data_IF_344398811535
#
_entry.id   IF_344398811535
#
_cell.length_a   1.000
_cell.length_b   1.000
_cell.length_c   1.000
_cell.angle_alpha   90.00
_cell.angle_beta   90.00
_cell.angle_gamma   90.00
#
_symmetry.space_group_name_H-M   'P 1'
#
loop_
_entity.id
_entity.type
_entity.pdbx_description
1 polymer ?
#
# COMPACT_ATOMS: atom_id res chain seq x y z
N UNK A 1 -54.33 -10.88 100.15
CA UNK A 1 -53.14 -11.81 99.49
C UNK A 1 -53.67 -12.62 98.27
N UNK A 2 -52.81 -12.56 97.65
CA UNK A 2 -52.86 -13.63 96.59
C UNK A 2 -53.04 -13.62 95.07
N UNK A 3 -51.68 -12.87 94.76
CA UNK A 3 -51.30 -13.91 93.61
C UNK A 3 -50.89 -14.50 93.16
N UNK A 4 -51.80 -14.74 91.84
CA UNK A 4 -50.79 -16.27 91.00
C UNK A 4 -50.98 -16.12 89.69
N UNK A 5 -50.85 -15.57 88.72
CA UNK A 5 -50.13 -15.58 87.17
C UNK A 5 -50.82 -16.86 86.58
N UNK A 6 -51.83 -16.54 85.94
CA UNK A 6 -51.81 -17.20 84.41
C UNK A 6 -51.11 -17.46 83.51
N UNK A 7 -50.95 -18.59 83.47
CA UNK A 7 -49.59 -19.50 82.41
C UNK A 7 -50.52 -19.28 80.89
N UNK A 8 -50.43 -18.97 80.01
CA UNK A 8 -50.42 -18.87 78.62
C UNK A 8 -49.95 -20.32 78.00
N UNK A 9 -50.83 -20.90 77.08
CA UNK A 9 -50.35 -22.99 77.16
C UNK A 9 -48.91 -22.53 76.10
N UNK A 10 -48.36 -23.34 76.32
CA UNK A 10 -47.08 -23.71 75.83
C UNK A 10 -47.53 -24.13 74.35
N UNK A 11 -48.34 -24.82 74.61
CA UNK A 11 -49.09 -26.27 73.18
C UNK A 11 -49.57 -25.29 72.07
N UNK A 12 -49.71 -23.78 71.68
CA UNK A 12 -50.29 -23.11 71.10
C UNK A 12 -49.23 -22.15 70.28
N UNK A 13 -47.93 -22.08 71.02
CA UNK A 13 -46.69 -21.89 70.44
C UNK A 13 -46.36 -22.74 69.53
N UNK A 14 -46.28 -24.16 69.66
CA UNK A 14 -45.30 -25.23 69.17
C UNK A 14 -46.25 -25.66 68.15
N UNK A 15 -47.33 -25.18 68.11
CA UNK A 15 -48.13 -25.68 66.50
C UNK A 15 -47.67 -24.50 65.51
N UNK A 16 -47.63 -23.07 66.10
CA UNK A 16 -47.28 -21.98 65.38
C UNK A 16 -45.83 -21.93 64.52
N UNK A 17 -45.05 -22.23 65.52
CA UNK A 17 -44.09 -22.24 65.20
C UNK A 17 -43.11 -23.98 63.71
N UNK A 18 -44.19 -24.87 64.00
CA UNK A 18 -44.06 -25.94 63.25
C UNK A 18 -45.18 -26.00 61.74
N UNK A 19 -46.02 -24.82 61.97
CA UNK A 19 -46.61 -24.54 60.62
C UNK A 19 -45.18 -23.23 59.92
N UNK A 20 -44.80 -22.76 60.57
CA UNK A 20 -44.06 -21.79 60.31
C UNK A 20 -42.42 -22.24 59.08
N UNK A 21 -42.20 -23.35 60.04
CA UNK A 21 -41.14 -24.44 59.37
C UNK A 21 -41.35 -25.06 58.47
N UNK A 22 -42.87 -25.98 58.44
CA UNK A 22 -43.41 -26.31 57.14
C UNK A 22 -43.67 -25.60 56.08
N UNK A 23 -43.85 -23.85 55.83
CA UNK A 23 -43.68 -23.20 54.84
C UNK A 23 -42.46 -22.62 54.41
N UNK A 24 -41.55 -22.58 55.13
CA UNK A 24 -40.09 -22.60 55.40
C UNK A 24 -39.38 -23.16 54.40
N UNK A 25 -40.03 -24.74 54.77
CA UNK A 25 -39.40 -25.97 53.86
C UNK A 25 -39.79 -25.73 52.51
N UNK A 26 -41.11 -25.62 52.58
CA UNK A 26 -41.43 -25.57 50.77
C UNK A 26 -41.17 -24.66 50.37
N UNK A 27 -40.96 -23.32 50.86
CA UNK A 27 -40.22 -22.34 50.07
C UNK A 27 -38.45 -22.57 49.58
N UNK A 28 -38.40 -23.39 50.65
CA UNK A 28 -36.56 -23.74 49.85
C UNK A 28 -36.88 -24.83 49.24
N UNK A 29 -37.56 -25.68 48.96
CA UNK A 29 -37.67 -26.32 47.97
C UNK A 29 -38.49 -26.35 46.72
N UNK A 30 -39.25 -25.06 46.58
CA UNK A 30 -39.73 -23.96 45.33
C UNK A 30 -38.20 -23.61 44.71
N UNK A 31 -37.59 -22.96 46.06
CA UNK A 31 -35.95 -21.96 45.55
C UNK A 31 -35.26 -23.47 44.33
N UNK A 32 -35.08 -24.05 45.27
CA UNK A 32 -34.18 -24.91 44.40
C UNK A 32 -34.74 -25.80 43.14
N UNK A 33 -36.13 -25.70 43.28
CA UNK A 33 -36.24 -26.21 41.84
C UNK A 33 -36.42 -24.90 40.95
N UNK A 34 -36.40 -23.61 41.47
CA UNK A 34 -36.50 -22.35 40.44
C UNK A 34 -34.63 -22.57 39.83
N UNK A 35 -34.04 -22.94 41.04
CA UNK A 35 -32.54 -22.80 40.55
C UNK A 35 -31.71 -23.85 39.39
N UNK A 36 -32.25 -25.33 39.87
CA UNK A 36 -32.05 -26.32 39.13
C UNK A 36 -32.36 -25.89 37.67
N UNK A 37 -33.59 -25.27 37.46
CA UNK A 37 -34.33 -24.87 36.45
C UNK A 37 -33.39 -23.75 35.51
N UNK A 38 -32.94 -23.02 36.42
CA UNK A 38 -32.02 -21.77 36.00
C UNK A 38 -30.43 -22.43 35.22
N UNK A 39 -30.44 -23.02 36.52
CA UNK A 39 -28.95 -23.75 35.77
C UNK A 39 -28.89 -24.96 34.40
N UNK A 40 -29.95 -25.12 34.27
CA UNK A 40 -30.74 -26.16 32.94
C UNK A 40 -30.38 -24.98 31.47
N UNK A 41 -31.65 -23.68 32.12
CA UNK A 41 -31.02 -22.66 30.84
C UNK A 41 -30.24 -22.14 31.00
N UNK A 42 -28.99 -22.11 31.74
CA UNK A 42 -27.77 -21.64 31.34
C UNK A 42 -26.95 -22.28 30.60
N UNK A 43 -27.65 -23.96 30.89
CA UNK A 43 -26.27 -25.37 30.69
C UNK A 43 -26.71 -24.78 29.16
N UNK A 44 -28.15 -24.60 28.52
CA UNK A 44 -28.64 -24.80 27.22
C UNK A 44 -28.08 -23.50 26.52
N UNK A 45 -28.21 -22.54 26.91
CA UNK A 45 -27.68 -21.30 26.82
C UNK A 45 -26.08 -21.18 26.20
N UNK A 46 -25.26 -21.67 27.05
CA UNK A 46 -23.68 -21.73 27.06
C UNK A 46 -23.47 -22.75 25.46
N UNK A 47 -24.43 -23.53 25.61
CA UNK A 47 -24.02 -24.72 24.62
C UNK A 47 -24.36 -24.40 23.43
N UNK A 48 -25.45 -23.27 22.85
CA UNK A 48 -25.30 -22.36 21.95
C UNK A 48 -24.78 -21.33 21.76
N UNK A 49 -23.77 -20.84 22.45
CA UNK A 49 -22.68 -19.30 22.58
C UNK A 49 -21.65 -20.05 22.14
N UNK A 50 -21.32 -21.51 22.74
CA UNK A 50 -20.38 -22.21 22.02
C UNK A 50 -20.20 -22.71 21.13
N UNK A 51 -21.49 -23.17 20.08
CA UNK A 51 -21.90 -23.35 19.05
C UNK A 51 -21.48 -22.25 17.94
N UNK A 52 -22.57 -21.10 18.35
CA UNK A 52 -21.98 -19.96 18.09
C UNK A 52 -20.64 -19.10 17.24
N UNK A 53 -20.06 -19.40 18.70
CA UNK A 53 -18.58 -18.82 18.59
C UNK A 53 -17.69 -19.70 17.87
N UNK A 54 -17.63 -21.30 17.85
CA UNK A 54 -17.16 -22.04 17.07
C UNK A 54 -17.27 -21.61 15.28
N UNK A 55 -18.72 -20.90 14.99
CA UNK A 55 -18.76 -21.23 13.69
C UNK A 55 -18.32 -19.67 13.00
N UNK A 56 -18.34 -18.97 14.37
CA UNK A 56 -17.70 -17.11 13.67
C UNK A 56 -16.42 -17.69 14.11
N UNK A 57 -15.90 -18.23 14.76
CA UNK A 57 -14.12 -18.82 14.68
C UNK A 57 -13.45 -18.88 13.51
N UNK A 58 -14.45 -20.32 12.68
CA UNK A 58 -14.20 -20.68 11.82
C UNK A 58 -14.59 -19.60 10.46
N UNK A 59 -15.07 -18.77 9.98
CA UNK A 59 -15.62 -17.82 9.39
C UNK A 59 -14.32 -16.52 9.18
N UNK A 60 -13.82 -16.29 10.87
CA UNK A 60 -13.13 -15.07 11.10
C UNK A 60 -11.37 -15.90 9.80
N UNK A 61 -11.30 -16.81 10.62
CA UNK A 61 -10.20 -18.02 9.77
C UNK A 61 -10.01 -17.96 8.26
N UNK A 62 -10.78 -18.48 8.09
CA UNK A 62 -11.55 -18.19 6.10
C UNK A 62 -11.20 -16.95 5.82
N UNK A 63 -11.91 -15.30 6.58
CA UNK A 63 -11.92 -14.46 6.21
C UNK A 63 -10.36 -13.41 6.51
N UNK A 64 -9.63 -14.34 7.23
CA UNK A 64 -8.12 -13.72 7.30
C UNK A 64 -7.31 -14.59 6.40
N UNK A 65 -7.18 -16.30 5.97
CA UNK A 65 -7.04 -16.44 4.67
C UNK A 65 -6.96 -15.56 3.36
N UNK A 66 -8.24 -15.40 3.22
CA UNK A 66 -8.77 -14.38 1.77
C UNK A 66 -7.45 -12.67 1.31
N UNK A 67 -7.89 -12.43 3.22
CA UNK A 67 -6.65 -11.39 3.59
C UNK A 67 -5.27 -11.70 2.79
N UNK A 68 -4.56 -12.67 3.62
CA UNK A 68 -3.69 -12.98 3.34
C UNK A 68 -3.35 -13.09 1.79
N UNK A 69 -3.99 -13.61 0.90
CA UNK A 69 -3.98 -13.83 -0.05
C UNK A 69 -3.74 -12.07 -0.89
N UNK A 70 -4.77 -11.50 -0.63
CA UNK A 70 -5.22 -10.34 -0.89
C UNK A 70 -4.20 -9.09 -0.73
N UNK A 71 -3.34 -9.78 0.19
CA UNK A 71 -2.22 -8.44 0.84
C UNK A 71 -0.82 -9.17 0.20
N UNK A 72 -0.29 -11.08 -0.01
CA UNK A 72 0.65 -11.30 -0.54
C UNK A 72 0.37 -11.00 -2.68
N UNK A 73 -0.62 -10.87 -3.03
CA UNK A 73 -1.22 -10.73 -4.58
C UNK A 73 -0.41 -8.79 -4.45
N UNK A 74 -1.01 -8.14 -4.13
CA UNK A 74 -0.79 -6.41 -3.24
C UNK A 74 0.82 -6.05 -3.32
N UNK A 75 1.48 -7.48 -2.43
CA UNK A 75 2.80 -7.20 -2.48
C UNK A 75 3.65 -7.34 -3.48
N UNK A 76 3.39 -8.69 -4.38
CA UNK A 76 3.61 -8.95 -5.89
C UNK A 76 3.32 -7.56 -6.60
N UNK A 77 2.08 -7.24 -7.02
CA UNK A 77 2.25 -6.27 -7.85
C UNK A 77 3.21 -5.02 -7.46
N UNK A 78 2.82 -4.43 -5.91
CA UNK A 78 3.60 -3.02 -6.13
C UNK A 78 5.59 -3.69 -6.34
N UNK A 79 5.78 -4.87 -5.86
CA UNK A 79 7.20 -5.49 -6.26
C UNK A 79 7.26 -4.68 -7.77
N UNK A 80 6.89 -5.06 -8.78
CA UNK A 80 6.86 -4.88 -9.90
C UNK A 80 6.73 -3.58 -10.50
N UNK A 81 6.02 -3.19 -10.00
CA UNK A 81 5.60 -1.52 -9.81
C UNK A 81 6.96 -0.56 -9.74
N UNK A 82 7.80 -1.15 -8.61
CA UNK A 82 9.27 -0.70 -8.26
C UNK A 82 9.90 -1.14 -9.12
N UNK A 83 10.41 -2.17 -9.77
CA UNK A 83 11.27 -2.23 -10.88
C UNK A 83 10.54 -1.79 -12.22
N UNK A 84 9.61 -1.35 -12.54
CA UNK A 84 9.38 -0.44 -13.66
C UNK A 84 9.78 1.22 -13.42
N UNK A 85 9.73 1.47 -12.31
CA UNK A 85 9.47 2.94 -11.34
C UNK A 85 11.36 3.16 -11.55
N UNK A 86 12.09 2.41 -10.99
CA UNK A 86 13.85 2.60 -11.10
C UNK A 86 14.29 2.27 -12.78
N UNK A 87 13.47 1.65 -13.14
CA UNK A 87 13.84 1.94 -15.21
C UNK A 87 13.55 2.62 -15.25
N UNK A 88 12.30 3.39 -15.06
CA UNK A 88 12.52 4.60 -15.72
C UNK A 88 13.10 5.86 -15.09
N UNK A 89 13.15 5.77 -13.84
CA UNK A 89 14.37 6.90 -13.08
C UNK A 89 15.67 6.69 -13.64
N UNK A 90 16.12 5.76 -13.74
CA UNK A 90 17.59 5.77 -14.92
C UNK A 90 17.64 7.19 -15.64
N UNK A 91 18.12 8.37 -15.08
CA UNK A 91 18.70 9.63 -15.59
C UNK A 91 19.53 9.08 -16.55
N UNK A 92 19.70 9.42 -17.75
CA UNK A 92 20.65 8.75 -19.15
C UNK A 92 21.72 10.46 -18.55
N UNK A 93 22.74 9.87 -17.83
CA UNK A 93 24.16 11.07 -17.16
C UNK A 93 24.25 11.87 -18.58
N UNK A 94 24.44 13.34 -18.16
CA UNK A 94 24.07 14.65 -18.85
C UNK A 94 25.53 14.30 -19.91
N UNK A 95 26.60 13.90 -19.63
CA UNK A 95 27.84 13.37 -20.49
C UNK A 95 27.98 12.54 -21.41
N UNK A 96 26.71 11.95 -21.33
CA UNK A 96 26.67 10.78 -22.38
C UNK A 96 25.90 11.44 -23.50
N UNK A 97 24.92 12.28 -23.30
CA UNK A 97 23.43 12.80 -24.25
C UNK A 97 24.87 13.96 -24.85
N UNK A 98 25.79 14.32 -24.05
CA UNK A 98 26.39 16.35 -24.75
C UNK A 98 27.27 15.10 -25.94
N UNK A 99 27.66 14.16 -25.67
CA UNK A 99 28.93 13.52 -26.54
C UNK A 99 27.42 13.01 -27.36
N UNK A 100 26.07 12.45 -27.51
CA UNK A 100 25.45 11.99 -28.98
C UNK A 100 25.48 13.64 -29.65
N UNK A 101 25.64 14.26 -29.20
CA UNK A 101 25.43 15.71 -30.07
C UNK A 101 26.81 16.59 -30.41
N UNK A 102 27.84 16.41 -29.64
CA UNK A 102 29.11 16.62 -30.30
C UNK A 102 29.63 16.82 -31.59
N UNK A 103 29.81 18.12 -31.79
CA UNK A 103 30.46 18.31 -32.74
C UNK A 103 31.92 18.04 -33.00
N UNK A 104 32.24 16.93 -34.19
CA UNK A 104 33.67 16.68 -34.54
C UNK A 104 34.45 17.29 -35.14
N UNK A 105 34.41 18.78 -34.60
CA UNK A 105 35.68 19.51 -35.29
C UNK A 105 35.98 20.35 -33.68
N UNK A 106 35.13 21.19 -32.86
CA UNK A 106 35.39 21.38 -31.69
C UNK A 106 35.28 20.56 -30.60
N UNK A 107 34.75 19.22 -30.95
CA UNK A 107 34.57 18.34 -29.75
C UNK A 107 33.55 19.06 -28.17
N UNK A 108 32.91 20.08 -28.96
CA UNK A 108 32.23 20.80 -27.61
C UNK A 108 30.29 19.92 -27.99
N UNK A 109 29.52 20.11 -27.53
CA UNK A 109 28.03 20.04 -27.93
C UNK A 109 27.43 21.09 -28.96
N UNK A 110 26.69 20.89 -29.83
CA UNK A 110 26.80 21.55 -31.55
C UNK A 110 26.10 22.88 -31.38
N UNK A 111 26.89 23.79 -31.55
CA UNK A 111 26.23 25.58 -31.42
C UNK A 111 25.25 25.73 -32.60
N UNK A 112 24.01 25.84 -32.37
CA UNK A 112 23.48 25.72 -34.21
C UNK A 112 23.48 25.01 -34.69
N UNK A 113 23.75 23.66 -34.39
CA UNK A 113 23.76 22.45 -35.07
C UNK A 113 22.99 22.57 -36.75
N UNK A 114 24.49 22.13 -38.00
CA UNK A 114 23.35 21.93 -38.82
C UNK A 114 24.39 20.77 -39.84
N UNK A 115 23.37 20.33 -40.51
CA UNK A 115 23.70 18.78 -40.93
C UNK A 115 23.89 18.81 -42.57
N UNK A 116 25.19 17.98 -42.99
CA UNK A 116 25.70 18.01 -44.31
C UNK A 116 24.16 17.13 -45.08
N UNK A 117 23.40 17.01 -45.86
CA UNK A 117 22.36 16.51 -46.45
C UNK A 117 22.20 15.47 -46.73
N UNK A 118 23.54 14.95 -47.60
CA UNK A 118 24.22 13.29 -48.14
C UNK A 118 24.51 12.68 -47.33
N UNK A 119 25.15 12.60 -46.28
CA UNK A 119 26.14 12.09 -45.34
C UNK A 119 25.62 11.83 -43.91
N UNK A 120 24.79 13.16 -43.81
CA UNK A 120 23.93 13.05 -42.23
C UNK A 120 25.21 13.55 -40.96
N UNK A 121 26.26 13.59 -41.37
CA UNK A 121 26.58 14.42 -39.89
C UNK A 121 26.62 15.92 -39.67
N UNK A 122 26.55 16.33 -38.47
CA UNK A 122 26.04 17.18 -38.01
C UNK A 122 27.35 18.31 -37.29
N UNK A 123 27.41 19.17 -37.10
CA UNK A 123 28.13 20.38 -36.78
C UNK A 123 27.89 21.04 -36.32
N UNK A 124 28.64 21.99 -35.56
CA UNK A 124 28.34 23.59 -35.30
C UNK A 124 28.45 24.79 -36.51
N UNK A 125 27.24 25.09 -36.68
CA UNK A 125 27.39 26.27 -37.74
C UNK A 125 28.57 27.01 -38.34
N UNK A 126 29.18 27.75 -36.96
CA UNK A 126 30.18 27.94 -37.47
C UNK A 126 31.52 27.22 -37.86
N UNK A 127 32.14 26.34 -36.99
CA UNK A 127 32.88 25.32 -37.04
C UNK A 127 32.93 24.56 -38.75
N UNK A 128 31.59 24.13 -39.44
CA UNK A 128 31.30 23.39 -41.02
C UNK A 128 31.83 25.08 -41.49
N UNK A 129 31.23 26.07 -41.30
CA UNK A 129 31.68 26.87 -42.53
C UNK A 129 33.00 27.52 -42.43
N UNK A 130 33.54 27.22 -41.51
CA UNK A 130 35.14 27.98 -41.60
C UNK A 130 35.96 26.64 -42.40
N UNK A 131 35.40 25.73 -41.92
CA UNK A 131 36.02 24.21 -43.09
C UNK A 131 35.73 24.43 -44.43
N UNK A 132 34.73 24.46 -44.28
CA UNK A 132 34.11 24.61 -46.11
C UNK A 132 35.07 25.97 -46.53
N UNK A 133 35.29 27.27 -46.07
CA UNK A 133 36.48 27.98 -46.79
C UNK A 133 37.66 27.33 -47.25
N UNK A 134 37.58 26.23 -46.51
CA UNK A 134 39.26 25.93 -46.88
C UNK A 134 39.03 24.48 -47.81
N UNK A 135 37.80 23.70 -47.52
CA UNK A 135 37.61 22.53 -48.20
C UNK A 135 36.00 22.30 -48.60
N UNK A 136 35.89 21.75 -49.72
CA UNK A 136 34.09 21.60 -49.98
C UNK A 136 33.71 20.05 -50.08
N UNK A 137 34.44 19.73 -48.66
CA UNK A 137 34.33 18.13 -48.26
C UNK A 137 34.06 17.95 -46.89
N UNK A 138 33.19 17.25 -46.61
CA UNK A 138 32.36 16.57 -44.92
C UNK A 138 33.74 16.44 -44.39
N UNK A 139 34.13 17.36 -43.14
CA UNK A 139 35.15 16.82 -42.12
C UNK A 139 35.93 15.82 -41.36
N UNK A 140 34.23 14.83 -41.38
CA UNK A 140 34.24 13.48 -41.18
C UNK A 140 34.04 12.42 -41.85
N UNK A 141 33.75 12.86 -43.21
CA UNK A 141 33.53 11.67 -44.23
C UNK A 141 34.19 11.70 -45.30
N UNK A 142 34.81 12.72 -45.64
CA UNK A 142 35.11 13.32 -47.07
C UNK A 142 34.43 13.90 -47.95
N UNK A 143 33.16 13.34 -47.78
CA UNK A 143 32.24 13.40 -48.98
C UNK A 143 31.74 14.59 -49.67
N UNK A 144 32.15 15.31 -50.50
CA UNK A 144 31.70 16.51 -50.98
C UNK A 144 30.60 17.10 -50.73
N UNK A 145 30.58 18.56 -50.35
CA UNK A 145 29.66 19.25 -50.09
C UNK A 145 28.96 20.23 -51.09
N UNK A 146 28.01 19.54 -51.76
CA UNK A 146 26.99 20.22 -53.04
C UNK A 146 26.51 21.50 -52.75
N UNK A 147 25.90 20.87 -51.79
CA UNK A 147 24.45 21.97 -51.32
C UNK A 147 25.03 22.65 -50.00
N UNK A 148 24.50 23.63 -49.69
CA UNK A 148 24.17 24.76 -48.46
C UNK A 148 24.17 23.18 -47.34
N UNK A 149 24.74 23.22 -46.33
CA UNK A 149 24.30 22.71 -44.91
C UNK A 149 22.87 22.90 -44.69
N UNK A 150 22.12 22.28 -44.20
CA UNK A 150 20.56 22.60 -43.26
C UNK A 150 21.06 22.68 -41.91
N UNK A 151 20.17 23.29 -41.14
CA UNK A 151 19.92 23.31 -39.46
C UNK A 151 19.25 21.84 -39.60
N UNK A 152 20.25 21.48 -38.27
CA UNK A 152 19.47 20.30 -37.69
C UNK A 152 18.78 20.46 -36.22
N UNK A 153 17.58 20.97 -37.08
CA UNK A 153 16.33 21.13 -35.59
C UNK A 153 16.91 20.11 -34.47
N UNK A 154 17.03 19.24 -34.66
CA UNK A 154 16.51 17.91 -33.78
C UNK A 154 17.97 18.40 -32.28
N UNK A 155 18.91 18.26 -33.30
CA UNK A 155 20.27 18.38 -32.96
C UNK A 155 20.23 19.56 -31.83
N UNK A 156 19.64 20.84 -32.45
CA UNK A 156 19.29 22.24 -31.36
C UNK A 156 18.53 22.01 -30.66
N UNK A 157 17.20 21.05 -30.56
CA UNK A 157 16.39 20.82 -30.07
C UNK A 157 16.69 19.82 -28.47
N UNK A 158 17.51 19.17 -28.30
CA UNK A 158 18.35 18.15 -27.71
C UNK A 158 19.46 19.04 -26.47
N UNK A 159 19.89 19.94 -27.36
CA UNK A 159 20.57 20.67 -27.07
C UNK A 159 19.66 21.38 -25.80
N UNK A 160 18.89 22.33 -26.24
CA UNK A 160 18.36 23.26 -25.64
C UNK A 160 17.26 22.44 -24.24
N UNK A 161 16.95 21.13 -24.63
CA UNK A 161 16.60 20.40 -23.52
C UNK A 161 17.74 20.20 -22.17
N UNK A 162 18.69 19.69 -22.72
CA UNK A 162 19.82 19.68 -22.08
C UNK A 162 20.89 21.28 -21.16
N UNK A 163 20.39 22.46 -21.44
CA UNK A 163 20.78 23.46 -20.97
C UNK A 163 19.50 23.84 -19.67
N UNK A 164 18.45 23.16 -20.26
CA UNK A 164 17.19 23.06 -19.70
C UNK A 164 17.26 21.89 -18.26
N UNK A 165 17.19 21.22 -18.59
CA UNK A 165 17.13 20.09 -17.60
C UNK A 165 18.60 19.75 -16.43
N UNK A 166 19.48 20.35 -17.37
CA UNK A 166 20.47 20.04 -16.64
C UNK A 166 20.90 21.49 -16.30
N UNK A 167 20.29 22.36 -15.32
CA UNK A 167 20.75 23.89 -14.77
C UNK A 167 22.14 23.02 -13.47
N UNK A 168 23.04 24.00 -13.78
CA UNK A 168 24.31 23.57 -13.03
C UNK A 168 23.86 25.15 -11.76
#
# INVERSE_FOLDING_TARGET
MGHTTTKAPLDSLNNTEASIINDLEIQVLVLKHQLARKDAENKEQLARTHKETAELQQRVKHLQGKRQTANQNFAKCMKNYNVLKCEMEKKVPRKDIETSISCPVCFEPTQDAVIIRFCGHTFCEGCLTEWLSIKKECPTCRVAVINAPAPNYAAREVKKLLDTIYID
#
